data_IF_069658311364
#
_entry.id   IF_069658311364
#
_cell.length_a   1.000
_cell.length_b   1.000
_cell.length_c   1.000
_cell.angle_alpha   90.00
_cell.angle_beta   90.00
_cell.angle_gamma   90.00
#
_symmetry.space_group_name_H-M   'P 1'
#
loop_
_entity.id
_entity.type
_entity.pdbx_description
1 polymer ?
#
# COMPACT_ATOMS: atom_id res chain seq x y z
N UNK A 1 16.83 8.81 19.19
CA UNK A 1 16.48 8.25 17.81
C UNK A 1 14.94 8.13 17.19
N UNK A 2 14.82 8.69 16.45
CA UNK A 2 12.93 9.11 16.01
C UNK A 2 13.04 8.05 16.00
N UNK A 3 11.35 7.55 16.58
CA UNK A 3 10.40 6.04 16.63
C UNK A 3 9.70 6.29 15.13
N UNK A 4 10.65 5.68 14.35
CA UNK A 4 9.48 5.72 13.22
C UNK A 4 8.69 3.92 12.99
N UNK A 5 7.56 4.33 12.74
CA UNK A 5 6.58 3.10 12.54
C UNK A 5 6.81 2.21 11.48
N UNK A 6 6.95 1.08 11.54
CA UNK A 6 7.00 -0.14 10.70
C UNK A 6 5.39 -0.39 10.29
N UNK A 7 4.62 0.37 10.02
CA UNK A 7 3.08 -0.40 9.36
C UNK A 7 3.02 -0.10 7.98
N UNK A 8 2.59 -1.22 7.47
CA UNK A 8 2.33 -0.56 5.97
C UNK A 8 0.72 -0.51 6.29
N UNK A 9 -0.26 0.35 5.28
CA UNK A 9 -0.84 0.86 5.36
C UNK A 9 -1.50 0.51 3.77
N UNK A 10 -2.87 0.88 3.14
CA UNK A 10 -3.19 1.01 2.01
C UNK A 10 -4.35 2.01 2.48
N UNK A 11 -4.11 3.09 1.40
CA UNK A 11 -4.94 4.40 1.18
C UNK A 11 -5.75 4.32 -0.57
N UNK A 12 -7.20 4.38 0.48
CA UNK A 12 -8.02 4.07 -0.85
C UNK A 12 -8.18 5.11 -1.12
N UNK A 13 -7.94 5.35 -2.72
CA UNK A 13 -8.19 6.68 -3.65
C UNK A 13 -9.44 6.85 -4.33
N UNK A 14 -9.92 7.83 -3.96
CA UNK A 14 -10.81 8.14 -4.99
C UNK A 14 -11.01 8.65 -6.56
N UNK A 15 -11.01 8.05 -7.52
CA UNK A 15 -10.63 8.30 -8.61
C UNK A 15 -11.55 8.95 -9.38
N UNK A 16 -12.01 10.21 -10.29
CA UNK A 16 -13.32 10.59 -10.67
C UNK A 16 -12.84 10.91 -12.03
N UNK A 17 -13.58 11.19 -13.29
CA UNK A 17 -13.26 11.58 -14.60
C UNK A 17 -12.83 13.31 -14.55
N UNK A 18 -12.14 13.52 -15.26
CA UNK A 18 -11.82 14.52 -15.63
C UNK A 18 -11.43 14.98 -16.62
N UNK A 19 -11.99 16.53 -17.44
CA UNK A 19 -12.36 16.65 -18.80
C UNK A 19 -10.93 17.65 -19.08
N UNK A 20 -9.93 16.84 -19.81
CA UNK A 20 -8.43 17.97 -19.20
C UNK A 20 -8.05 17.28 -21.08
N UNK A 21 -7.48 17.72 -21.42
CA UNK A 21 -6.23 17.72 -22.51
C UNK A 21 -5.96 15.97 -22.73
N UNK A 22 -6.16 15.06 -23.55
CA UNK A 22 -5.71 13.99 -23.57
C UNK A 22 -4.57 13.95 -24.14
N UNK A 23 -3.81 14.93 -24.54
CA UNK A 23 -2.66 14.89 -25.16
C UNK A 23 -1.77 14.59 -23.74
N UNK A 24 -1.97 15.57 -22.79
CA UNK A 24 -1.61 15.26 -21.37
C UNK A 24 -2.17 14.10 -20.27
N UNK A 25 -3.28 13.92 -20.54
CA UNK A 25 -3.94 12.91 -19.67
C UNK A 25 -4.70 12.08 -20.58
N UNK A 26 -3.96 10.69 -21.17
CA UNK A 26 -4.74 10.17 -21.85
C UNK A 26 -6.23 9.23 -21.32
N UNK A 27 -6.23 9.30 -20.10
CA UNK A 27 -6.94 8.11 -19.40
C UNK A 27 -7.89 9.19 -19.05
N UNK A 28 -7.92 10.58 -19.01
CA UNK A 28 -9.12 11.48 -18.41
C UNK A 28 -9.77 11.03 -17.05
N UNK A 29 -8.44 10.95 -16.20
CA UNK A 29 -8.95 10.57 -14.67
C UNK A 29 -7.89 11.50 -14.13
N UNK A 30 -8.86 12.17 -12.88
CA UNK A 30 -7.54 12.52 -11.56
C UNK A 30 -7.86 12.16 -10.41
N UNK A 31 -7.29 12.26 -9.34
CA UNK A 31 -7.59 11.72 -8.13
C UNK A 31 -8.27 13.38 -7.31
N UNK A 32 -9.28 12.67 -6.49
CA UNK A 32 -10.00 13.34 -5.74
C UNK A 32 -10.29 12.83 -4.25
N UNK A 33 -8.97 13.47 -3.72
CA UNK A 33 -8.57 12.54 -2.29
C UNK A 33 -8.83 11.33 -2.01
N UNK A 34 -9.52 10.79 -1.03
CA UNK A 34 -9.03 9.22 -0.26
C UNK A 34 -10.28 9.25 -0.25
N UNK A 35 -11.02 7.92 -0.56
CA UNK A 35 -12.59 7.43 -0.57
C UNK A 35 -12.89 7.02 1.05
N UNK A 36 -11.48 6.70 1.82
CA UNK A 36 -12.20 6.21 3.23
C UNK A 36 -10.97 6.31 3.66
N UNK A 37 -10.84 6.07 4.68
CA UNK A 37 -9.64 6.38 5.71
C UNK A 37 -8.51 5.31 5.36
N UNK A 38 -7.41 5.47 6.16
CA UNK A 38 -5.82 4.52 5.59
C UNK A 38 -6.09 3.02 6.15
N UNK A 39 -6.30 2.15 5.95
CA UNK A 39 -6.35 0.91 6.17
C UNK A 39 -5.14 0.02 6.73
N UNK A 40 -4.64 -0.43 7.51
CA UNK A 40 -3.13 -1.21 8.16
C UNK A 40 -3.49 -2.45 7.10
N UNK A 41 -2.19 -2.60 6.74
CA UNK A 41 -2.03 -4.37 6.03
C UNK A 41 -1.48 -5.33 7.20
N UNK A 42 -1.64 -6.31 7.34
CA UNK A 42 -1.07 -7.09 7.57
C UNK A 42 -0.29 -7.63 7.49
N UNK A 43 0.93 -7.96 7.85
CA UNK A 43 2.24 -9.02 6.97
C UNK A 43 2.05 -10.22 7.61
N UNK A 44 1.79 -11.02 6.80
CA UNK A 44 2.19 -12.85 7.55
C UNK A 44 3.93 -12.42 7.94
N UNK A 45 4.04 -13.17 9.05
CA UNK A 45 5.49 -13.32 9.58
C UNK A 45 5.97 -13.99 8.46
N UNK A 46 7.12 -13.72 8.45
CA UNK A 46 7.85 -14.82 7.78
C UNK A 46 8.16 -16.10 8.61
N UNK A 47 7.52 -17.04 8.06
CA UNK A 47 7.69 -19.04 8.83
C UNK A 47 9.61 -18.29 8.92
N UNK A 48 9.68 -18.51 10.27
CA UNK A 48 11.15 -18.36 10.64
C UNK A 48 12.07 -19.94 10.16
N UNK A 49 13.19 -20.22 9.56
CA UNK A 49 13.67 -21.47 9.46
C UNK A 49 13.36 -22.73 10.26
N UNK A 50 13.12 -23.69 10.60
CA UNK A 50 13.35 -24.74 11.33
C UNK A 50 14.93 -25.01 11.31
N UNK A 51 15.14 -24.67 12.54
CA UNK A 51 16.62 -25.30 13.16
C UNK A 51 16.51 -26.86 13.16
N UNK A 52 17.34 -27.39 11.97
CA UNK A 52 17.18 -28.89 12.34
C UNK A 52 18.36 -28.99 13.50
N UNK A 53 18.06 -29.22 14.60
CA UNK A 53 18.83 -29.70 15.88
C UNK A 53 19.18 -31.24 15.22
N UNK A 54 20.75 -31.06 15.07
CA UNK A 54 21.96 -32.20 14.89
C UNK A 54 21.54 -33.45 15.76
N UNK A 55 21.26 -34.51 14.92
CA UNK A 55 21.08 -35.63 16.50
C UNK A 55 22.39 -36.49 16.51
N UNK A 56 23.04 -36.62 17.36
CA UNK A 56 23.90 -37.75 17.68
C UNK A 56 24.58 -37.97 16.65
#
# INVERSE_FOLDING_TARGET
GEKIKRALARYPLHVIRADVDPETNPFGLQWDCYSDTPQRIELEEPVAPIKREGGL
#
